data_IF_624144220890
#
_entry.id   IF_624144220890
#
_cell.length_a   1.000
_cell.length_b   1.000
_cell.length_c   1.000
_cell.angle_alpha   90.00
_cell.angle_beta   90.00
_cell.angle_gamma   90.00
#
_symmetry.space_group_name_H-M   'P 1'
#
loop_
_entity.id
_entity.type
_entity.pdbx_description
1 polymer ?
#
# COMPACT_ATOMS: atom_id res chain seq x y z
N UNK A 1 -28.73 -17.23 37.72
CA UNK A 1 -27.95 -15.98 37.22
C UNK A 1 -27.08 -16.04 35.82
N UNK A 2 -27.87 -15.92 34.07
CA UNK A 2 -26.94 -16.36 33.51
C UNK A 2 -26.30 -15.85 33.19
N UNK A 3 -24.62 -16.01 33.09
CA UNK A 3 -23.76 -15.38 32.46
C UNK A 3 -23.61 -15.31 30.86
N UNK A 4 -24.21 -13.84 30.17
CA UNK A 4 -24.34 -13.12 29.21
C UNK A 4 -23.06 -13.67 28.94
N UNK A 5 -22.87 -14.87 28.29
CA UNK A 5 -21.45 -14.84 27.16
C UNK A 5 -20.63 -13.59 26.33
N UNK A 6 -20.28 -12.62 26.43
CA UNK A 6 -19.62 -11.26 26.02
C UNK A 6 -19.29 -12.27 24.48
N UNK A 7 -19.32 -11.53 23.53
CA UNK A 7 -18.95 -12.07 22.31
C UNK A 7 -17.45 -11.04 22.01
N UNK A 8 -17.44 -10.33 23.44
CA UNK A 8 -16.28 -9.39 22.67
C UNK A 8 -15.49 -10.09 24.02
N UNK A 9 -14.12 -10.28 23.47
CA UNK A 9 -12.71 -11.13 24.52
C UNK A 9 -12.56 -9.93 25.57
N UNK A 10 -12.20 -10.58 26.29
CA UNK A 10 -11.90 -9.49 27.67
C UNK A 10 -10.27 -8.80 27.76
N UNK A 11 -9.70 -9.54 26.92
CA UNK A 11 -8.60 -9.14 26.87
C UNK A 11 -7.97 -7.93 25.56
N UNK A 12 -7.79 -6.81 25.64
CA UNK A 12 -7.43 -6.40 24.29
C UNK A 12 -6.58 -7.01 23.31
N UNK A 13 -5.85 -7.90 23.44
CA UNK A 13 -4.89 -9.19 22.65
C UNK A 13 -5.84 -9.49 21.35
N UNK A 14 -7.01 -10.04 22.09
CA UNK A 14 -8.41 -10.68 21.54
C UNK A 14 -9.27 -9.67 20.50
N UNK A 15 -9.42 -7.96 21.24
CA UNK A 15 -10.24 -7.47 20.38
C UNK A 15 -9.69 -7.56 18.68
N UNK A 16 -10.41 -7.79 17.69
CA UNK A 16 -10.60 -8.05 15.68
C UNK A 16 -9.36 -6.20 15.69
N UNK A 17 -9.81 -5.17 16.03
CA UNK A 17 -9.42 -4.19 15.98
C UNK A 17 -8.14 -3.64 15.97
N UNK A 18 -7.30 -4.16 17.46
CA UNK A 18 -6.14 -4.31 17.92
C UNK A 18 -5.16 -5.65 17.33
N UNK A 19 -6.11 -6.28 16.43
CA UNK A 19 -5.21 -7.14 15.81
C UNK A 19 -4.62 -7.28 14.61
N UNK A 20 -5.80 -6.16 13.87
CA UNK A 20 -5.54 -5.98 12.66
C UNK A 20 -4.74 -4.49 12.53
N UNK A 21 -4.53 -3.87 13.75
CA UNK A 21 -3.55 -2.97 13.93
C UNK A 21 -2.36 -3.38 13.67
N UNK A 22 -2.23 -4.49 15.04
CA UNK A 22 -0.88 -5.13 15.40
C UNK A 22 -0.47 -5.99 13.08
N UNK A 23 -1.05 -6.29 13.13
CA UNK A 23 -0.94 -6.79 12.09
C UNK A 23 -0.13 -6.15 10.93
N UNK A 24 -1.24 -4.74 10.27
CA UNK A 24 -0.69 -3.73 9.88
C UNK A 24 0.99 -3.12 10.08
N UNK A 25 0.93 -3.37 11.46
CA UNK A 25 2.92 -2.69 12.14
C UNK A 25 3.88 -4.02 11.57
N UNK A 26 3.34 -5.05 11.79
CA UNK A 26 4.04 -6.23 11.61
C UNK A 26 4.61 -6.15 10.00
N UNK A 27 3.41 -5.49 9.44
CA UNK A 27 3.38 -5.61 7.33
C UNK A 27 4.41 -4.77 7.27
N UNK A 28 4.26 -3.13 7.90
CA UNK A 28 4.91 -2.61 7.37
C UNK A 28 6.33 -2.69 8.30
N UNK A 29 7.17 -2.92 8.72
CA UNK A 29 8.31 -3.32 9.48
C UNK A 29 8.84 -4.51 8.91
N UNK A 30 8.08 -5.26 8.11
CA UNK A 30 8.72 -6.40 6.96
C UNK A 30 9.20 -5.67 5.93
N UNK A 31 7.85 -4.58 5.55
CA UNK A 31 8.59 -3.90 4.37
C UNK A 31 9.92 -2.88 4.53
N UNK A 32 9.50 -2.38 5.98
CA UNK A 32 10.96 -1.47 5.58
C UNK A 32 12.16 -2.38 6.12
N UNK A 33 11.90 -3.45 6.53
CA UNK A 33 13.36 -4.21 6.37
C UNK A 33 13.78 -4.92 4.96
N UNK A 34 12.86 -5.17 3.98
CA UNK A 34 13.74 -6.15 2.79
C UNK A 34 13.25 -5.14 1.77
N UNK A 35 12.42 -3.95 1.97
CA UNK A 35 12.84 -2.74 0.90
C UNK A 35 13.44 -1.55 1.03
N UNK A 36 14.33 -1.63 2.12
CA UNK A 36 14.88 -0.32 2.63
C UNK A 36 16.16 0.71 1.84
N UNK A 37 16.09 -0.43 0.64
CA UNK A 37 17.51 -0.21 -0.55
C UNK A 37 16.71 1.10 -1.26
N UNK A 38 15.63 1.02 -1.82
CA UNK A 38 14.90 1.86 -2.36
C UNK A 38 14.53 3.06 -1.99
N UNK A 39 14.44 3.40 -0.60
CA UNK A 39 13.73 5.04 0.05
C UNK A 39 12.39 4.94 -0.06
N UNK A 40 11.90 3.88 -0.79
CA UNK A 40 10.07 4.51 -0.35
C UNK A 40 9.63 3.79 0.49
N UNK A 41 8.47 4.53 0.83
CA UNK A 41 7.68 4.00 1.87
C UNK A 41 6.37 3.13 1.37
N UNK A 42 5.68 2.30 2.13
CA UNK A 42 4.31 1.46 1.57
C UNK A 42 3.67 2.21 0.27
N UNK A 43 3.26 3.16 0.97
CA UNK A 43 2.16 4.32 0.14
C UNK A 43 2.88 4.94 -1.30
N UNK A 44 3.92 4.85 -0.48
CA UNK A 44 5.14 5.53 -2.18
C UNK A 44 4.86 4.35 -3.24
N UNK A 45 5.54 3.32 -2.45
CA UNK A 45 5.20 2.10 -3.74
C UNK A 45 3.88 1.85 -4.06
N UNK A 46 3.26 1.85 -3.08
CA UNK A 46 1.91 1.08 -3.64
C UNK A 46 1.18 2.50 -5.19
N UNK A 47 1.47 3.73 -4.71
CA UNK A 47 1.51 4.71 -5.25
C UNK A 47 2.17 4.88 -6.82
N UNK A 48 3.43 4.53 -7.43
CA UNK A 48 4.10 3.94 -8.27
C UNK A 48 3.90 2.76 -9.09
N UNK A 49 3.39 1.84 -8.27
CA UNK A 49 2.64 0.29 -8.61
C UNK A 49 1.66 0.56 -9.50
N UNK A 50 0.85 1.46 -8.99
CA UNK A 50 -0.34 1.96 -9.67
C UNK A 50 -0.43 2.57 -10.90
N UNK A 51 0.30 3.69 -10.82
CA UNK A 51 1.06 4.28 -11.86
C UNK A 51 1.62 3.93 -13.09
N UNK A 52 2.62 2.76 -12.61
CA UNK A 52 2.63 1.59 -13.45
C UNK A 52 1.42 1.08 -14.42
N UNK A 53 0.59 0.46 -13.86
CA UNK A 53 -0.40 -0.53 -14.09
C UNK A 53 -1.48 0.44 -14.70
N UNK A 54 -1.82 1.68 -14.95
CA UNK A 54 -2.66 3.03 -15.01
C UNK A 54 -2.22 4.16 -15.70
N UNK A 55 -0.93 4.19 -16.50
CA UNK A 55 -0.25 5.46 -17.04
C UNK A 55 -1.32 6.43 -17.80
N UNK A 56 -1.06 7.55 -16.72
CA UNK A 56 -2.15 8.90 -17.60
C UNK A 56 -3.08 8.80 -16.02
N UNK A 57 -2.96 8.10 -15.01
CA UNK A 57 -4.17 7.54 -14.30
C UNK A 57 -4.09 9.31 -13.51
N UNK A 58 -5.73 9.84 -13.19
CA UNK A 58 -5.94 10.54 -12.19
C UNK A 58 -5.48 10.83 -10.81
N UNK A 59 -5.18 12.32 -10.11
CA UNK A 59 -4.59 11.61 -8.72
C UNK A 59 -5.59 11.34 -8.22
N UNK A 60 -7.26 11.83 -8.44
CA UNK A 60 -8.39 11.62 -7.41
C UNK A 60 -8.38 9.87 -7.72
N UNK A 61 -8.39 9.34 -8.65
CA UNK A 61 -8.66 8.21 -9.11
C UNK A 61 -7.59 7.19 -8.12
N UNK A 62 -6.40 7.56 -8.36
CA UNK A 62 -5.02 6.90 -7.58
C UNK A 62 -5.11 7.28 -6.45
N UNK A 63 -6.02 8.32 -5.43
CA UNK A 63 -6.51 8.34 -3.96
C UNK A 63 -7.08 7.19 -3.75
N UNK A 64 -8.43 6.80 -4.52
CA UNK A 64 -8.89 6.10 -4.32
C UNK A 64 -8.14 4.38 -4.21
N UNK A 65 -7.61 4.43 -5.12
CA UNK A 65 -7.32 2.97 -5.44
C UNK A 65 -6.29 2.44 -4.33
N UNK A 66 -5.63 3.66 -3.86
CA UNK A 66 -4.51 3.21 -2.59
C UNK A 66 -4.59 3.33 -1.41
N UNK A 67 -6.83 3.55 -1.71
CA UNK A 67 -7.38 4.20 -0.18
C UNK A 67 -6.50 4.84 0.64
N UNK A 68 -6.20 6.22 0.15
CA UNK A 68 -5.91 7.31 0.95
C UNK A 68 -6.58 8.72 0.44
N UNK A 69 -6.92 9.49 1.66
CA UNK A 69 -7.35 10.37 1.58
C UNK A 69 -6.78 11.92 0.32
N UNK A 70 -7.75 12.77 -0.53
CA UNK A 70 -6.33 13.20 -1.49
C UNK A 70 -5.42 14.26 -0.52
N UNK A 71 -5.22 14.66 0.02
CA UNK A 71 -4.30 15.25 0.82
C UNK A 71 -3.38 14.88 1.31
N UNK A 72 -3.44 13.43 1.52
CA UNK A 72 -2.24 12.26 1.85
C UNK A 72 -1.72 12.35 0.86
N UNK A 73 -2.48 12.04 -0.07
CA UNK A 73 -2.36 11.71 -1.70
C UNK A 73 -1.36 12.48 -2.69
N UNK A 74 -1.67 13.57 -2.41
CA UNK A 74 -0.99 14.56 -2.48
C UNK A 74 0.48 15.16 -2.28
N UNK A 75 0.64 14.54 -1.11
CA UNK A 75 1.86 14.82 -0.24
C UNK A 75 2.93 13.24 -0.87
N UNK A 76 2.14 12.32 -0.96
CA UNK A 76 2.89 11.53 -1.60
C UNK A 76 3.64 11.53 -3.15
N UNK A 77 2.43 11.96 -3.76
CA UNK A 77 3.11 12.42 -5.09
C UNK A 77 3.85 13.26 -5.12
N UNK A 78 3.69 14.58 -4.47
CA UNK A 78 4.41 15.69 -4.32
C UNK A 78 6.09 15.49 -3.95
N UNK A 79 6.18 14.20 -3.18
CA UNK A 79 7.33 13.20 -2.80
C UNK A 79 7.93 12.62 -3.84
N UNK A 80 7.08 12.08 -4.74
CA UNK A 80 7.36 11.27 -5.82
C UNK A 80 7.91 12.46 -7.45
N UNK A 81 7.44 13.05 -7.16
CA UNK A 81 7.98 14.03 -8.32
C UNK A 81 8.87 14.96 -7.97
N UNK A 82 9.29 15.50 -6.67
CA UNK A 82 10.55 16.04 -6.34
C UNK A 82 11.49 15.17 -5.72
N UNK A 83 11.66 13.70 -6.55
CA UNK A 83 12.27 12.29 -6.29
C UNK A 83 12.73 12.00 -7.62
N UNK A 84 12.13 13.14 -8.38
CA UNK A 84 12.12 12.81 -10.19
C UNK A 84 11.51 11.24 -10.02
N UNK A 85 10.66 10.26 -9.76
CA UNK A 85 10.04 9.35 -9.98
C UNK A 85 8.96 9.30 -11.09
N UNK A 86 8.18 10.40 -11.25
CA UNK A 86 6.66 10.41 -11.35
C UNK A 86 6.60 11.59 -11.80
N UNK A 87 5.86 12.27 -13.44
CA UNK A 87 5.02 13.53 -13.65
C UNK A 87 3.93 13.69 -13.63
N UNK A 88 3.29 15.13 -13.34
CA UNK A 88 2.13 15.48 -12.90
C UNK A 88 1.98 16.42 -14.47
N UNK A 89 0.87 16.07 -15.20
CA UNK A 89 0.55 17.42 -16.38
C UNK A 89 -1.21 17.50 -15.71
N UNK A 90 -1.42 18.58 -16.20
CA UNK A 90 -2.91 18.98 -16.55
C UNK A 90 -3.48 18.02 -17.83
N UNK A 91 -4.60 17.70 -17.05
CA UNK A 91 -5.82 16.95 -18.20
C UNK A 91 -6.45 18.29 -19.84
N UNK A 92 -5.58 17.74 -20.70
CA UNK A 92 -6.23 18.43 -21.75
C UNK A 92 -7.74 18.96 -21.79
N UNK A 93 -8.27 17.91 -20.89
CA UNK A 93 -10.05 18.14 -21.52
C UNK A 93 -10.63 19.11 -19.91
N UNK A 94 -9.61 18.95 -18.58
CA UNK A 94 -9.85 19.86 -17.47
C UNK A 94 -8.09 20.11 -16.72
N UNK A 95 -7.80 21.07 -17.09
CA UNK A 95 -6.79 21.53 -16.03
C UNK A 95 -6.35 21.63 -14.91
N UNK A 96 -8.05 21.71 -14.14
CA UNK A 96 -7.53 21.24 -12.29
C UNK A 96 -7.34 19.87 -12.22
N UNK A 97 -7.73 19.14 -13.16
CA UNK A 97 -7.43 17.14 -13.09
C UNK A 97 -5.96 16.98 -13.43
N UNK A 98 -5.14 16.46 -12.68
CA UNK A 98 -3.91 16.04 -12.73
C UNK A 98 -3.66 14.93 -13.33
N UNK A 99 -3.01 14.23 -14.29
CA UNK A 99 -2.48 13.42 -15.07
C UNK A 99 -1.15 12.59 -14.55
N UNK A 100 -0.96 11.57 -14.45
CA UNK A 100 0.01 10.82 -13.59
C UNK A 100 0.99 10.18 -14.36
N UNK A 101 2.08 9.86 -14.27
CA UNK A 101 3.18 9.19 -15.20
C UNK A 101 4.38 8.91 -14.54
N UNK A 102 4.84 7.87 -14.25
CA UNK A 102 6.47 7.39 -14.12
C UNK A 102 7.59 7.99 -15.37
N UNK A 103 8.46 8.38 -14.45
CA UNK A 103 9.66 8.50 -15.45
C UNK A 103 10.20 7.44 -16.01
N UNK A 104 11.19 7.28 -16.21
CA UNK A 104 12.36 6.12 -17.04
C UNK A 104 12.89 6.00 -15.34
N UNK A 105 12.92 6.72 -14.09
CA UNK A 105 13.90 6.73 -13.38
C UNK A 105 12.83 6.11 -12.37
N UNK A 106 11.48 6.23 -12.19
CA UNK A 106 10.45 5.73 -11.65
C UNK A 106 9.86 4.21 -11.82
N UNK A 107 10.27 3.73 -13.22
CA UNK A 107 10.41 2.71 -13.55
C UNK A 107 11.05 1.52 -13.28
N UNK A 108 12.58 2.08 -13.50
CA UNK A 108 13.48 1.66 -13.19
C UNK A 108 13.61 1.24 -11.45
N UNK A 109 13.44 2.30 -10.84
CA UNK A 109 13.05 1.98 -9.10
C UNK A 109 12.07 0.91 -8.87
N UNK A 110 11.05 0.75 -9.47
CA UNK A 110 9.81 0.04 -9.13
C UNK A 110 10.31 -1.22 -9.89
N UNK A 111 10.91 -1.82 -10.92
CA UNK A 111 11.31 -3.07 -11.25
C UNK A 111 12.53 -3.34 -10.42
N UNK A 112 13.81 -2.37 -10.08
CA UNK A 112 14.83 -2.99 -8.97
C UNK A 112 13.81 -3.29 -7.82
N UNK A 113 13.01 -2.99 -7.01
CA UNK A 113 12.67 -3.54 -6.18
C UNK A 113 11.24 -4.19 -5.98
N UNK A 114 10.78 -4.75 -6.71
CA UNK A 114 10.23 -5.68 -7.55
C UNK A 114 10.45 -7.41 -6.62
N UNK A 115 11.65 -7.50 -6.76
CA UNK A 115 12.15 -8.73 -5.89
C UNK A 115 12.18 -8.91 -4.15
N UNK A 116 12.47 -7.86 -3.61
CA UNK A 116 12.41 -7.23 -2.48
C UNK A 116 10.51 -7.53 -2.21
N UNK A 117 9.56 -6.57 -2.67
CA UNK A 117 8.90 -6.86 -2.89
C UNK A 117 7.58 -8.12 -2.35
N UNK A 118 8.00 -8.97 -3.26
CA UNK A 118 8.04 -10.51 -3.36
C UNK A 118 8.12 -11.00 -1.79
N UNK A 119 9.42 -10.64 -1.81
CA UNK A 119 10.05 -11.44 -0.49
C UNK A 119 8.66 -10.67 0.90
N UNK A 120 8.76 -9.47 0.49
CA UNK A 120 7.65 -8.44 1.84
C UNK A 120 6.37 -9.69 1.48
N UNK A 121 5.86 -9.88 0.65
CA UNK A 121 4.72 -11.04 0.55
C UNK A 121 4.52 -12.15 1.03
N UNK A 122 5.72 -12.90 1.20
CA UNK A 122 5.88 -14.26 1.30
C UNK A 122 6.09 -14.36 2.80
N UNK A 123 7.19 -13.18 3.26
CA UNK A 123 7.03 -13.00 4.81
C UNK A 123 5.82 -13.01 5.79
N UNK A 124 4.77 -12.25 5.22
CA UNK A 124 3.83 -11.39 6.02
C UNK A 124 3.06 -13.15 5.91
N UNK A 125 3.08 -13.92 5.05
CA UNK A 125 2.22 -15.32 4.81
C UNK A 125 2.77 -16.13 5.13
N UNK A 126 4.51 -16.23 5.75
CA UNK A 126 5.05 -17.66 5.82
C UNK A 126 4.30 -18.08 7.15
N UNK A 127 3.64 -17.80 8.28
CA UNK A 127 3.70 -18.38 9.68
C UNK A 127 2.16 -19.41 9.12
N UNK A 128 1.31 -18.93 7.66
CA UNK A 128 0.23 -20.01 7.52
C UNK A 128 0.50 -20.77 6.85
N UNK A 129 -0.17 -22.13 6.76
CA UNK A 129 -0.02 -23.29 5.93
C UNK A 129 -0.45 -22.30 4.62
N UNK A 130 -0.33 -23.25 2.93
CA UNK A 130 -0.88 -22.68 1.82
C UNK A 130 -2.61 -22.76 1.83
N UNK A 131 -3.23 -23.18 2.56
CA UNK A 131 -4.67 -23.35 2.59
C UNK A 131 -5.39 -22.29 3.38
N UNK A 132 -4.44 -22.14 4.58
CA UNK A 132 -4.70 -20.62 5.56
C UNK A 132 -4.56 -18.73 4.74
N UNK A 133 -3.15 -19.30 3.41
CA UNK A 133 -2.89 -18.20 3.12
C UNK A 133 -4.15 -17.77 2.04
N UNK A 134 -4.99 -19.02 1.07
CA UNK A 134 -6.15 -18.73 0.68
C UNK A 134 -7.38 -17.94 1.59
N UNK A 135 -7.27 -19.06 1.99
CA UNK A 135 -8.67 -18.40 3.45
C UNK A 135 -8.66 -16.83 3.80
N UNK A 136 -7.12 -16.94 4.24
CA UNK A 136 -6.78 -15.25 4.67
C UNK A 136 -6.88 -13.81 3.93
N UNK A 137 -6.64 -14.28 2.71
CA UNK A 137 -6.37 -13.76 1.44
C UNK A 137 -8.02 -13.11 1.03
N UNK A 138 -8.95 -14.86 0.86
CA UNK A 138 -10.64 -14.76 0.89
C UNK A 138 -10.65 -13.70 1.30
N UNK A 139 -10.36 -13.77 2.62
CA UNK A 139 -11.02 -12.87 4.27
C UNK A 139 -11.13 -11.41 3.67
N UNK A 140 -9.80 -10.69 3.29
CA UNK A 140 -9.40 -9.81 3.10
C UNK A 140 -9.95 -9.07 1.92
N UNK A 141 -10.68 -9.63 1.43
CA UNK A 141 -10.99 -9.46 -0.27
C UNK A 141 -12.81 -8.88 -0.44
#
# INVERSE_FOLDING_TARGET
>A
MSSQDSIYPSSLQSLPGHTIRRLHQIATGIFHQEVQASGLTPVQYSALQTVHDYPGIDQRTLARMIALDASTTAGVVDRLEARELLTRSASPDDRRVRLLCLTTEGEALLQQTLPAMWRVQELILAPLSVEQQKTFMQMLQ
#
